data_IF_016483356598
#
_entry.id   IF_016483356598
#
_cell.length_a   1.000
_cell.length_b   1.000
_cell.length_c   1.000
_cell.angle_alpha   90.00
_cell.angle_beta   90.00
_cell.angle_gamma   90.00
#
_symmetry.space_group_name_H-M   'P 1'
#
loop_
_entity.id
_entity.type
_entity.pdbx_description
1 polymer ?
#
# COMPACT_ATOMS: atom_id res chain seq x y z
N UNK A 1 14.78 -17.56 14.01
CA UNK A 1 13.77 -17.61 14.48
C UNK A 1 12.61 -17.55 12.75
N UNK A 2 12.91 -17.30 11.76
CA UNK A 2 12.37 -17.51 11.03
C UNK A 2 12.22 -18.61 10.54
N UNK A 3 13.39 -19.75 10.33
CA UNK A 3 13.59 -21.02 9.85
C UNK A 3 13.00 -21.94 10.79
N UNK A 4 12.41 -21.52 12.28
CA UNK A 4 11.58 -22.25 13.16
C UNK A 4 10.28 -22.74 12.40
N UNK A 5 9.86 -21.40 11.65
CA UNK A 5 8.02 -21.25 11.57
C UNK A 5 7.62 -22.33 10.18
N UNK A 6 9.01 -22.93 9.51
CA UNK A 6 8.75 -23.61 8.38
C UNK A 6 8.85 -25.17 8.45
N UNK A 7 8.95 -25.23 10.23
CA UNK A 7 8.70 -26.74 10.92
C UNK A 7 7.53 -26.86 10.58
N UNK A 8 7.08 -28.23 9.81
CA UNK A 8 5.63 -28.35 10.55
C UNK A 8 4.70 -28.82 11.97
N UNK A 9 5.72 -28.49 13.11
CA UNK A 9 5.21 -28.80 14.50
C UNK A 9 5.41 -27.40 15.04
N UNK A 10 5.41 -25.75 14.38
CA UNK A 10 5.24 -25.10 15.29
C UNK A 10 3.91 -24.37 15.50
N UNK A 11 3.66 -24.53 16.78
CA UNK A 11 2.24 -23.85 17.48
C UNK A 11 2.34 -22.44 17.30
N UNK A 12 1.60 -22.21 15.77
CA UNK A 12 1.34 -21.43 15.56
C UNK A 12 0.20 -20.24 16.48
N UNK A 13 -0.57 -20.68 16.97
CA UNK A 13 -1.20 -20.17 18.11
C UNK A 13 -0.74 -19.04 18.78
N UNK A 14 0.27 -18.64 18.89
CA UNK A 14 1.28 -17.69 19.84
C UNK A 14 1.95 -16.66 19.07
N UNK A 15 1.94 -17.22 17.62
CA UNK A 15 2.79 -16.22 16.88
C UNK A 15 1.94 -15.16 16.59
N UNK A 16 3.17 -13.95 16.81
CA UNK A 16 2.78 -12.29 16.49
C UNK A 16 3.57 -11.87 15.46
N UNK A 17 2.10 -11.13 14.26
CA UNK A 17 2.92 -10.51 13.45
C UNK A 17 3.30 -9.29 13.47
N UNK A 18 5.04 -9.18 13.08
CA UNK A 18 5.08 -7.97 13.39
C UNK A 18 5.90 -7.12 12.19
N UNK A 19 5.51 -5.88 11.80
CA UNK A 19 5.91 -5.31 10.69
C UNK A 19 7.10 -4.42 10.54
N UNK A 20 8.20 -4.39 10.07
CA UNK A 20 9.28 -3.29 10.08
C UNK A 20 9.00 -1.97 9.40
N UNK A 21 7.97 -1.84 8.56
CA UNK A 21 7.52 -0.63 8.30
C UNK A 21 6.32 -0.05 9.05
N UNK A 22 5.85 1.05 9.48
CA UNK A 22 4.85 1.20 10.13
C UNK A 22 4.94 3.09 9.34
N UNK A 23 3.47 3.22 8.74
CA UNK A 23 2.81 4.28 7.77
C UNK A 23 4.11 4.48 7.38
N UNK A 24 4.59 3.72 6.24
CA UNK A 24 5.66 4.03 5.11
C UNK A 24 7.16 4.45 5.91
N UNK A 25 7.14 4.75 6.90
CA UNK A 25 8.72 4.68 7.53
C UNK A 25 9.07 2.93 8.61
N UNK A 26 10.44 2.93 8.03
CA UNK A 26 11.06 1.80 8.73
C UNK A 26 11.20 2.31 10.47
N UNK A 27 10.69 1.88 11.07
CA UNK A 27 10.74 1.35 12.49
C UNK A 27 11.64 0.35 12.80
N UNK A 28 11.85 -0.80 12.47
CA UNK A 28 12.41 -1.95 12.72
C UNK A 28 13.14 -1.90 12.16
N UNK A 29 14.84 -1.43 12.08
CA UNK A 29 15.65 -2.13 10.91
C UNK A 29 16.24 -3.57 10.93
N UNK A 30 16.06 -4.20 12.02
CA UNK A 30 16.79 -5.38 12.55
C UNK A 30 15.53 -7.02 12.42
N UNK A 31 14.58 -6.45 12.03
CA UNK A 31 13.94 -7.10 11.69
C UNK A 31 13.62 -7.07 9.73
N UNK A 32 13.32 -5.74 9.29
CA UNK A 32 13.96 -5.62 7.63
C UNK A 32 15.35 -6.09 7.55
N UNK A 33 16.44 -6.47 8.09
CA UNK A 33 17.39 -6.93 7.58
C UNK A 33 17.27 -8.73 7.93
N UNK A 34 16.54 -9.45 8.91
CA UNK A 34 16.28 -10.49 8.86
C UNK A 34 15.04 -10.91 7.48
N UNK A 35 14.38 -10.12 7.38
CA UNK A 35 13.48 -10.38 5.74
C UNK A 35 14.25 -10.21 4.55
N UNK A 36 15.06 -9.45 4.40
CA UNK A 36 16.31 -9.14 3.48
C UNK A 36 17.64 -10.60 3.47
N UNK A 37 17.70 -10.73 4.65
CA UNK A 37 18.61 -11.90 4.52
C UNK A 37 17.96 -13.05 3.65
N UNK A 38 16.88 -13.16 4.37
CA UNK A 38 15.66 -14.61 3.81
C UNK A 38 15.42 -14.46 2.48
N UNK A 39 15.47 -13.22 1.68
CA UNK A 39 15.19 -12.90 0.00
C UNK A 39 16.58 -12.86 -0.55
N UNK A 40 17.41 -12.18 0.04
CA UNK A 40 18.44 -12.45 -0.82
C UNK A 40 19.26 -13.98 -0.54
N UNK A 41 18.96 -14.65 -0.11
CA UNK A 41 19.82 -15.65 0.14
C UNK A 41 18.74 -16.73 0.04
N UNK A 42 17.61 -17.04 0.01
CA UNK A 42 16.47 -17.94 -0.58
C UNK A 42 15.43 -17.90 -1.29
N UNK A 43 15.15 -16.62 -1.81
CA UNK A 43 14.47 -16.12 -2.97
C UNK A 43 14.91 -15.88 -4.01
N UNK A 44 15.91 -15.33 -3.94
CA UNK A 44 16.63 -14.44 -4.90
C UNK A 44 18.12 -15.13 -5.40
N UNK A 45 18.56 -15.84 -4.29
CA UNK A 45 20.05 -16.64 -4.36
C UNK A 45 20.94 -15.85 -4.47
N UNK A 46 21.17 -14.44 -4.66
CA UNK A 46 22.18 -13.26 -5.06
C UNK A 46 23.47 -13.32 -3.88
N UNK A 47 24.62 -12.65 -4.64
CA UNK A 47 25.71 -12.97 -3.44
C UNK A 47 25.80 -11.09 -3.71
N UNK A 48 25.80 -10.43 -2.36
CA UNK A 48 25.16 -9.39 -2.30
C UNK A 48 26.76 -8.27 -2.77
N UNK A 49 28.16 -8.88 -2.47
CA UNK A 49 29.11 -8.72 -2.85
C UNK A 49 29.48 -8.11 -4.21
N UNK A 50 28.65 -9.29 -5.54
CA UNK A 50 28.81 -8.95 -6.29
C UNK A 50 27.37 -8.22 -7.45
N UNK A 51 26.88 -7.98 -6.72
CA UNK A 51 25.36 -7.64 -7.03
C UNK A 51 25.67 -5.87 -6.80
N UNK A 52 24.45 -4.88 -7.55
CA UNK A 52 23.64 -3.65 -6.93
C UNK A 52 22.35 -3.99 -6.67
N UNK A 53 22.11 -2.49 -5.67
CA UNK A 53 20.97 -2.92 -4.93
C UNK A 53 20.24 -1.46 -5.64
N UNK A 54 18.63 -1.66 -6.36
CA UNK A 54 18.00 -0.35 -6.69
C UNK A 54 16.91 -0.64 -5.44
N UNK A 55 17.02 0.72 -4.88
CA UNK A 55 15.76 0.58 -3.88
C UNK A 55 15.08 1.73 -3.81
N UNK A 56 13.37 1.28 -3.61
CA UNK A 56 12.76 2.24 -3.34
C UNK A 56 12.37 2.54 -2.01
N UNK A 57 12.61 4.29 -2.30
CA UNK A 57 11.94 4.78 -0.57
C UNK A 57 10.59 6.12 -0.95
N UNK A 58 9.64 6.15 -0.07
CA UNK A 58 8.55 7.11 0.17
C UNK A 58 9.25 8.49 -0.07
N UNK A 59 8.57 9.11 -0.74
CA UNK A 59 8.71 10.49 -0.23
C UNK A 59 8.77 11.27 0.65
N UNK A 60 9.92 11.96 1.12
CA UNK A 60 10.69 13.08 2.56
C UNK A 60 10.86 11.64 3.79
N UNK A 61 11.59 10.93 3.20
CA UNK A 61 12.28 10.36 4.48
C UNK A 61 12.65 10.90 5.17
N UNK A 62 13.17 10.36 6.28
CA UNK A 62 13.73 10.73 7.05
C UNK A 62 15.42 10.52 7.06
N UNK A 63 16.22 11.16 7.17
CA UNK A 63 17.87 11.09 6.87
C UNK A 63 18.32 10.40 8.12
N UNK A 64 17.72 10.11 8.81
CA UNK A 64 17.74 9.08 10.09
C UNK A 64 17.31 7.79 10.04
N UNK A 65 16.62 7.46 9.07
CA UNK A 65 15.78 6.40 8.56
C UNK A 65 17.06 5.92 7.40
N UNK A 66 17.37 6.74 6.18
CA UNK A 66 18.17 6.51 5.77
C UNK A 66 19.18 6.04 5.91
N UNK A 67 20.28 6.85 6.48
CA UNK A 67 21.28 6.00 7.41
C UNK A 67 21.37 4.48 7.80
N UNK A 68 20.07 4.18 8.65
CA UNK A 68 19.94 2.67 8.59
C UNK A 68 19.81 2.07 7.88
N UNK A 69 19.11 2.21 6.83
CA UNK A 69 19.38 1.69 5.62
C UNK A 69 20.37 1.34 5.09
N UNK A 70 21.09 2.45 4.55
CA UNK A 70 22.54 2.34 4.04
C UNK A 70 23.51 1.49 5.30
N UNK A 71 23.14 1.41 6.42
CA UNK A 71 24.10 1.01 7.43
C UNK A 71 23.88 -0.80 6.92
N UNK A 72 22.74 -1.10 7.03
CA UNK A 72 22.08 -2.17 6.68
C UNK A 72 22.90 -3.12 5.19
N UNK A 73 22.54 -1.80 4.21
CA UNK A 73 22.91 -2.81 2.91
C UNK A 73 24.32 -2.47 2.31
N UNK A 74 25.38 -1.74 2.93
CA UNK A 74 26.75 -1.76 3.01
C UNK A 74 27.74 -2.30 3.72
N UNK A 75 27.04 -2.15 5.24
CA UNK A 75 27.72 -2.37 6.19
C UNK A 75 27.69 -4.47 6.54
N UNK A 76 26.13 -4.20 6.82
CA UNK A 76 25.90 -6.05 6.80
C UNK A 76 25.64 -6.24 5.94
N UNK A 77 25.34 -6.09 4.60
CA UNK A 77 24.68 -6.88 3.68
C UNK A 77 26.26 -7.10 2.16
N UNK A 78 27.17 -6.06 2.47
CA UNK A 78 28.12 -5.69 1.45
C UNK A 78 27.81 -5.85 0.30
N UNK A 79 26.75 -4.71 -0.12
CA UNK A 79 26.58 -4.58 -1.47
C UNK A 79 27.17 -3.56 -2.56
N UNK A 80 27.49 -3.98 -3.52
CA UNK A 80 28.99 -2.93 -4.02
C UNK A 80 28.55 -1.20 -4.50
N UNK A 81 26.87 -1.38 -4.78
CA UNK A 81 26.32 0.55 -5.05
C UNK A 81 25.44 0.04 -4.39
N UNK A 82 24.20 0.68 -4.04
CA UNK A 82 23.29 1.06 -3.82
C UNK A 82 22.62 2.47 -4.64
N UNK A 83 21.45 2.27 -5.41
CA UNK A 83 20.82 3.33 -6.08
C UNK A 83 19.56 2.99 -5.40
N UNK A 84 19.41 4.83 -4.99
CA UNK A 84 17.49 4.93 -4.16
C UNK A 84 16.98 5.67 -4.78
N UNK A 85 15.66 5.42 -5.00
CA UNK A 85 14.91 5.75 -5.95
C UNK A 85 13.31 6.31 -5.93
N UNK A 86 12.84 7.72 -5.76
CA UNK A 86 11.44 7.21 -5.44
C UNK A 86 10.37 6.65 -6.51
N UNK A 87 9.88 6.55 -5.79
CA UNK A 87 8.78 5.35 -6.82
C UNK A 87 7.95 6.16 -7.94
N UNK A 88 7.45 7.46 -7.65
CA UNK A 88 6.78 8.49 -8.54
C UNK A 88 7.47 8.65 -9.92
N UNK A 89 8.99 9.00 -9.70
CA UNK A 89 9.86 8.94 -10.94
C UNK A 89 9.74 7.55 -11.69
N UNK A 90 10.06 6.58 -11.12
CA UNK A 90 10.26 5.48 -11.68
C UNK A 90 9.07 4.50 -12.53
N UNK A 91 8.14 4.84 -12.00
CA UNK A 91 6.32 5.06 -12.71
C UNK A 91 6.15 5.83 -13.79
N UNK A 92 7.19 7.14 -13.77
CA UNK A 92 6.79 7.70 -15.03
C UNK A 92 8.16 7.59 -16.01
N UNK A 93 8.65 7.43 -15.21
CA UNK A 93 10.33 7.05 -16.67
C UNK A 93 9.97 5.51 -17.31
N UNK A 94 9.11 4.43 -16.69
CA UNK A 94 8.38 3.50 -16.77
C UNK A 94 7.56 3.65 -17.92
N UNK A 95 6.55 4.62 -17.94
CA UNK A 95 5.52 4.89 -19.01
C UNK A 95 5.94 5.77 -19.88
N UNK A 96 6.81 6.06 -19.58
CA UNK A 96 7.34 7.28 -20.65
C UNK A 96 8.25 6.37 -21.71
N UNK A 97 8.88 5.11 -21.14
CA UNK A 97 9.61 3.77 -21.79
C UNK A 97 8.57 3.09 -22.67
N UNK A 98 7.70 2.91 -22.10
CA UNK A 98 6.33 1.85 -22.77
C UNK A 98 5.95 2.52 -24.16
N UNK A 99 5.55 3.95 -23.98
CA UNK A 99 4.72 4.88 -24.73
C UNK A 99 5.70 5.97 -25.28
N UNK A 100 6.79 5.67 -26.06
CA UNK A 100 7.63 7.10 -26.30
C UNK A 100 6.98 8.37 -26.74
N UNK A 101 5.84 7.27 -28.20
CA UNK A 101 5.09 8.47 -28.56
C UNK A 101 3.75 9.05 -27.87
N UNK A 102 3.51 8.73 -26.53
CA UNK A 102 2.10 9.04 -26.01
C UNK A 102 2.62 10.10 -24.76
N UNK A 103 1.62 11.07 -24.87
CA UNK A 103 1.25 12.20 -24.28
C UNK A 103 2.21 12.45 -23.00
N UNK A 104 2.72 11.78 -22.32
CA UNK A 104 3.68 11.86 -21.32
C UNK A 104 4.79 11.80 -21.70
N UNK A 105 5.92 11.04 -22.96
CA UNK A 105 6.43 11.00 -23.23
C UNK A 105 6.98 12.26 -23.80
N UNK A 106 5.85 12.84 -24.60
CA UNK A 106 6.09 14.48 -25.45
C UNK A 106 6.31 15.44 -24.29
N UNK A 107 4.95 15.58 -23.49
CA UNK A 107 4.86 16.64 -22.57
C UNK A 107 6.15 16.35 -21.41
N UNK A 108 6.51 15.63 -21.12
CA UNK A 108 7.13 14.90 -19.61
C UNK A 108 7.00 15.16 -18.63
N UNK A 109 5.74 15.13 -18.68
CA UNK A 109 4.87 15.67 -16.96
C UNK A 109 3.99 14.37 -17.42
N UNK A 110 3.53 14.69 -15.94
CA UNK A 110 2.73 13.46 -15.46
C UNK A 110 2.59 13.68 -13.59
N UNK A 111 1.09 13.50 -13.31
CA UNK A 111 0.75 13.36 -12.18
C UNK A 111 0.56 11.83 -11.75
N UNK A 112 1.25 11.21 -10.69
CA UNK A 112 1.33 10.03 -9.97
C UNK A 112 0.41 9.65 -8.64
N UNK A 113 -0.52 8.99 -8.80
CA UNK A 113 -1.03 8.61 -7.70
C UNK A 113 -1.18 7.13 -7.29
N UNK A 114 -0.15 7.25 -6.17
CA UNK A 114 -0.10 5.85 -5.65
C UNK A 114 -0.63 5.62 -3.99
N UNK A 115 -1.37 4.85 -4.63
CA UNK A 115 -2.42 4.07 -3.51
C UNK A 115 -1.75 2.81 -2.71
N UNK A 116 -1.27 3.12 -1.61
CA UNK A 116 -1.03 2.15 -0.50
C UNK A 116 -1.34 1.15 0.39
N UNK A 117 -0.84 0.47 1.35
CA UNK A 117 -1.52 -0.20 2.36
C UNK A 117 -1.88 0.90 3.46
N UNK A 118 -1.32 1.94 3.69
CA UNK A 118 -0.88 2.77 4.72
C UNK A 118 -1.03 4.44 4.12
N UNK A 119 -0.87 5.01 3.34
CA UNK A 119 -0.82 5.97 2.73
C UNK A 119 -1.51 5.86 1.47
N UNK A 120 -1.70 7.24 0.63
CA UNK A 120 -1.96 7.78 -0.60
C UNK A 120 -0.98 8.93 -0.94
N UNK A 121 -0.13 8.87 -2.04
CA UNK A 121 0.47 10.17 -2.51
C UNK A 121 0.24 10.27 -3.61
N UNK A 122 0.07 11.99 -4.08
CA UNK A 122 0.00 12.44 -5.66
C UNK A 122 0.88 13.23 -5.70
N UNK A 123 1.96 12.72 -6.35
CA UNK A 123 3.37 13.44 -6.95
C UNK A 123 3.77 13.75 -8.40
N UNK A 124 3.66 14.91 -8.45
CA UNK A 124 3.71 15.63 -9.76
C UNK A 124 5.02 15.67 -10.17
N UNK A 125 5.29 15.19 -11.29
CA UNK A 125 6.65 14.79 -11.77
C UNK A 125 6.74 15.59 -13.34
N UNK A 126 7.77 16.13 -13.50
CA UNK A 126 8.13 17.09 -14.45
C UNK A 126 9.26 16.63 -15.09
N UNK A 127 9.45 16.61 -16.11
CA UNK A 127 11.36 16.33 -16.73
C UNK A 127 11.84 15.65 -16.01
N UNK A 128 11.27 14.16 -15.74
CA UNK A 128 11.82 12.92 -14.81
C UNK A 128 12.30 13.26 -13.34
N UNK A 129 11.92 14.23 -12.86
CA UNK A 129 12.03 15.20 -11.66
C UNK A 129 10.84 15.20 -10.87
N UNK A 130 10.26 14.52 -9.63
CA UNK A 130 9.50 14.89 -8.41
C UNK A 130 9.38 16.45 -8.22
N UNK A 131 8.04 16.89 -8.43
CA UNK A 131 8.10 18.32 -8.21
C UNK A 131 7.53 18.40 -6.50
N UNK A 132 8.83 18.07 -5.81
CA UNK A 132 8.46 18.31 -4.07
C UNK A 132 7.21 19.69 -3.68
N UNK A 133 7.52 20.30 -3.74
CA UNK A 133 6.51 21.25 -3.34
C UNK A 133 5.27 21.02 -3.85
N UNK A 134 5.06 20.22 -4.78
CA UNK A 134 4.07 19.91 -5.22
C UNK A 134 3.23 18.79 -5.32
N UNK A 135 3.42 17.96 -3.80
CA UNK A 135 3.26 16.37 -3.34
C UNK A 135 2.76 16.77 -2.02
N UNK A 136 1.40 16.01 -2.88
CA UNK A 136 0.59 15.59 -1.22
C UNK A 136 0.49 14.54 -0.88
N UNK A 137 0.60 14.02 0.67
CA UNK A 137 0.67 12.80 0.96
C UNK A 137 -0.91 12.97 1.89
N UNK A 138 -1.83 11.81 1.41
CA UNK A 138 -2.66 11.72 2.10
C UNK A 138 -2.51 10.54 3.52
N UNK A 139 -2.86 10.19 4.75
CA UNK A 139 -2.66 9.28 5.33
C UNK A 139 -3.84 8.20 5.51
N UNK A 140 -4.33 8.07 4.17
CA UNK A 140 -5.32 7.00 3.63
C UNK A 140 -5.04 6.35 3.47
N UNK A 141 -4.68 4.95 3.20
CA UNK A 141 -4.38 3.53 2.48
C UNK A 141 -5.63 2.55 2.75
N UNK A 142 -4.73 1.32 2.22
CA UNK A 142 -5.92 0.09 1.69
C UNK A 142 -6.37 -0.19 3.42
N UNK A 143 -5.14 -0.38 4.56
CA UNK A 143 -5.34 -0.37 5.66
C UNK A 143 -6.72 0.61 6.51
N UNK A 144 -6.91 1.59 6.13
CA UNK A 144 -8.08 2.37 6.82
C UNK A 144 -9.41 1.87 6.22
N UNK A 145 -9.07 1.38 4.68
CA UNK A 145 -10.55 0.69 4.19
C UNK A 145 -10.74 -0.93 4.76
N UNK A 146 -9.82 -1.15 5.22
CA UNK A 146 -9.92 -2.15 5.71
C UNK A 146 -10.28 -2.78 7.02
N UNK A 147 -9.81 -1.83 8.11
CA UNK A 147 -9.94 -1.04 9.28
C UNK A 147 -11.73 -1.13 9.28
N UNK A 148 -11.92 -0.15 8.29
CA UNK A 148 -13.49 0.21 8.10
C UNK A 148 -14.23 -0.89 7.36
N UNK A 149 -13.94 -1.64 7.18
CA UNK A 149 -14.61 -2.77 6.50
C UNK A 149 -14.85 -3.58 7.82
N UNK A 150 -14.02 -3.74 8.83
CA UNK A 150 -14.19 -4.75 9.64
C UNK A 150 -15.28 -3.86 10.85
N UNK A 151 -15.28 -2.74 11.21
CA UNK A 151 -16.33 -1.97 11.85
C UNK A 151 -17.71 -1.98 11.07
N UNK A 152 -17.52 -2.06 9.95
CA UNK A 152 -19.17 -2.52 9.29
C UNK A 152 -19.72 -4.07 9.28
N UNK A 153 -18.70 -4.54 9.25
CA UNK A 153 -18.77 -6.00 9.39
C UNK A 153 -19.19 -6.56 10.53
N UNK A 154 -18.52 -6.18 11.86
CA UNK A 154 -18.33 -6.29 13.38
C UNK A 154 -19.39 -5.93 14.10
N UNK A 155 -20.22 -4.92 13.34
CA UNK A 155 -21.17 -4.14 13.78
C UNK A 155 -22.63 -4.66 13.60
N UNK A 156 -22.78 -5.94 11.73
CA UNK A 156 -23.88 -6.30 11.66
C UNK A 156 -23.99 -7.68 11.79
N UNK A 157 -22.57 -8.50 11.31
CA UNK A 157 -22.58 -9.84 11.38
C UNK A 157 -21.88 -11.05 12.52
N UNK A 158 -20.44 -10.68 12.47
CA UNK A 158 -19.29 -11.14 13.18
C UNK A 158 -18.86 -10.26 13.55
N UNK A 159 -18.15 -10.56 15.03
CA UNK A 159 -17.17 -9.90 15.28
C UNK A 159 -15.69 -10.63 14.68
N UNK A 160 -15.07 -9.80 13.88
CA UNK A 160 -13.72 -10.10 12.65
C UNK A 160 -12.73 -8.95 13.04
N UNK A 161 -12.72 -8.51 14.76
CA UNK A 161 -11.72 -7.22 14.76
C UNK A 161 -10.49 -7.81 15.00
N UNK A 162 -9.87 -9.27 15.17
CA UNK A 162 -8.81 -9.86 15.03
C UNK A 162 -8.05 -10.37 13.81
N UNK A 163 -8.99 -10.49 12.82
CA UNK A 163 -9.28 -11.23 11.87
C UNK A 163 -9.37 -10.58 10.39
N UNK A 164 -7.85 -9.87 10.86
CA UNK A 164 -7.56 -8.84 9.69
C UNK A 164 -6.99 -9.24 8.40
N UNK A 165 -6.43 -10.00 8.19
CA UNK A 165 -6.03 -10.82 6.73
C UNK A 165 -7.59 -11.39 5.88
N UNK A 166 -8.41 -12.16 6.72
CA UNK A 166 -9.61 -12.18 6.17
C UNK A 166 -10.05 -11.47 5.41
N UNK A 167 -9.98 -9.90 6.52
CA UNK A 167 -11.13 -9.09 5.75
C UNK A 167 -10.11 -8.08 4.52
N UNK A 168 -8.92 -7.77 4.66
CA UNK A 168 -8.18 -7.72 3.50
C UNK A 168 -9.07 -8.83 2.22
N UNK A 169 -8.54 -10.31 2.24
CA UNK A 169 -8.89 -10.63 1.04
C UNK A 169 -10.23 -10.70 0.78
N UNK A 170 -11.42 -10.35 1.27
CA UNK A 170 -12.71 -10.19 1.43
C UNK A 170 -12.77 -8.33 0.52
N UNK A 171 -12.00 -7.60 1.00
CA UNK A 171 -11.77 -6.18 0.23
C UNK A 171 -11.58 -6.53 -1.33
N UNK A 172 -10.30 -7.18 -1.37
CA UNK A 172 -9.35 -7.23 -2.74
C UNK A 172 -10.61 -8.55 -3.77
N UNK A 173 -11.09 -9.22 -3.26
CA UNK A 173 -12.21 -10.19 -3.91
C UNK A 173 -13.69 -9.35 -4.21
N UNK A 174 -13.95 -8.79 -3.08
CA UNK A 174 -15.69 -8.45 -3.34
C UNK A 174 -16.14 -6.85 -3.26
N UNK A 175 -15.10 -5.70 -3.51
CA UNK A 175 -14.89 -4.33 -3.03
C UNK A 175 -14.48 -4.36 -4.76
N UNK A 176 -15.45 -2.92 -4.74
CA UNK A 176 -15.10 -1.86 -6.25
C UNK A 176 -15.79 -0.76 -5.90
N UNK A 177 -15.34 -0.08 -7.04
CA UNK A 177 -15.52 1.74 -6.58
C UNK A 177 -16.61 1.68 -8.13
N UNK A 178 -18.12 1.83 -7.87
CA UNK A 178 -18.99 2.38 -8.09
C UNK A 178 -19.03 4.07 -9.52
N UNK A 179 -18.97 3.77 -10.20
CA UNK A 179 -19.40 5.00 -11.20
C UNK A 179 -19.83 5.85 -11.05
N UNK A 180 -21.59 5.89 -10.53
CA UNK A 180 -22.76 5.88 -10.12
C UNK A 180 -23.44 5.49 -9.37
N UNK A 181 -23.33 5.87 -8.02
CA UNK A 181 -23.64 5.56 -6.50
C UNK A 181 -24.89 5.44 -6.15
N UNK A 182 -25.23 6.72 -6.69
CA UNK A 182 -27.29 7.08 -6.60
C UNK A 182 -27.53 6.03 -7.36
N UNK A 183 -27.50 5.29 -8.75
CA UNK A 183 -27.73 4.45 -8.98
C UNK A 183 -27.50 2.99 -8.41
N UNK A 184 -26.58 2.86 -7.85
CA UNK A 184 -26.15 1.34 -7.26
C UNK A 184 -26.35 1.15 -6.27
N UNK A 185 -26.83 2.21 -5.09
CA UNK A 185 -27.40 2.06 -3.97
C UNK A 185 -28.86 1.44 -3.90
N UNK A 186 -29.85 2.19 -5.20
CA UNK A 186 -30.94 1.73 -5.86
C UNK A 186 -31.15 0.71 -5.99
N UNK A 187 -30.23 0.24 -6.84
CA UNK A 187 -30.08 -1.66 -7.18
C UNK A 187 -29.75 -2.59 -6.16
N UNK A 188 -29.31 -1.64 -5.37
CA UNK A 188 -28.85 -2.72 -4.00
C UNK A 188 -30.17 -2.96 -3.13
N UNK A 189 -30.41 -1.54 -3.04
CA UNK A 189 -31.39 -1.75 -1.66
C UNK A 189 -33.39 -2.48 -2.59
N UNK A 190 -32.91 -2.74 -3.96
CA UNK A 190 -33.94 -3.25 -4.73
C UNK A 190 -33.73 -4.82 -4.73
N UNK A 191 -32.12 -5.47 -3.70
CA UNK A 191 -32.15 -6.83 -3.60
C UNK A 191 -31.27 -7.76 -4.74
N UNK A 192 -31.20 -6.84 -5.90
CA UNK A 192 -30.34 -7.35 -7.29
C UNK A 192 -29.21 -7.35 -7.08
N UNK A 193 -28.77 -6.87 -6.47
CA UNK A 193 -26.79 -6.85 -6.17
C UNK A 193 -26.61 -6.89 -4.59
N UNK A 194 -26.14 -7.98 -4.70
CA UNK A 194 -25.16 -8.48 -3.06
C UNK A 194 -23.79 -8.20 -3.29
N UNK A 195 -23.53 -6.79 -3.42
CA UNK A 195 -22.43 -6.25 -3.49
C UNK A 195 -22.09 -4.94 -2.81
N UNK A 196 -20.94 -5.13 -1.78
CA UNK A 196 -20.62 -4.15 -1.06
C UNK A 196 -19.75 -2.87 -1.65
N UNK A 197 -20.62 -1.84 -2.12
CA UNK A 197 -20.26 -0.53 -1.99
C UNK A 197 -19.03 0.38 -1.35
N UNK A 198 -18.33 0.78 -1.67
CA UNK A 198 -17.14 1.85 -1.37
C UNK A 198 -16.76 2.93 -1.95
N UNK A 199 -17.67 4.01 -1.38
CA UNK A 199 -17.62 5.71 -1.76
C UNK A 199 -16.50 6.24 -1.15
N UNK A 200 -15.72 6.86 -1.82
CA UNK A 200 -14.87 7.98 -1.62
C UNK A 200 -15.27 9.23 -2.04
N UNK A 201 -15.50 10.35 -1.16
CA UNK A 201 -15.93 11.57 -0.67
C UNK A 201 -17.49 12.03 -0.91
N UNK A 202 -17.85 13.64 -0.15
CA UNK A 202 -18.82 13.90 0.47
C UNK A 202 -20.46 14.21 0.06
N UNK A 203 -20.62 14.09 1.51
CA UNK A 203 -22.35 14.52 1.86
C UNK A 203 -23.09 13.53 2.10
N UNK A 204 -23.41 13.57 3.53
CA UNK A 204 -24.50 12.37 3.91
C UNK A 204 -25.55 11.81 2.86
N UNK A 205 -26.63 10.45 2.70
CA UNK A 205 -27.21 10.10 3.68
C UNK A 205 -27.41 8.56 4.23
N UNK A 206 -28.42 8.91 5.34
CA UNK A 206 -28.73 7.65 6.14
C UNK A 206 -30.41 7.14 5.28
N UNK A 207 -30.43 5.74 4.89
CA UNK A 207 -31.49 4.81 5.15
C UNK A 207 -31.11 3.41 4.61
N UNK A 208 -31.64 2.22 5.75
CA UNK A 208 -31.78 1.27 5.50
C UNK A 208 -32.45 0.08 4.92
N UNK A 209 -32.85 -0.85 3.83
CA UNK A 209 -33.72 -1.81 3.71
C UNK A 209 -32.77 -2.74 2.52
N UNK A 210 -32.60 -4.22 2.82
CA UNK A 210 -32.50 -5.30 2.43
C UNK A 210 -31.23 -5.18 1.00
N UNK A 211 -30.40 -5.46 1.41
CA UNK A 211 -28.90 -5.10 0.21
C UNK A 211 -27.77 -4.09 0.84
N UNK A 212 -26.47 -5.75 0.36
CA UNK A 212 -25.41 -5.68 1.14
C UNK A 212 -24.68 -3.93 0.39
N UNK A 213 -25.17 -2.40 0.07
CA UNK A 213 -24.63 -1.08 -0.21
C UNK A 213 -24.78 -0.67 1.20
N UNK A 214 -23.09 0.30 1.49
CA UNK A 214 -23.26 1.62 2.42
C UNK A 214 -22.30 2.33 1.74
N UNK A 215 -23.12 3.85 1.33
CA UNK A 215 -22.03 5.21 1.28
C UNK A 215 -21.10 5.11 2.14
N UNK A 216 -20.29 5.87 1.73
CA UNK A 216 -19.05 6.12 2.63
C UNK A 216 -18.91 7.89 2.40
N UNK A 217 -18.58 8.31 3.53
CA UNK A 217 -18.89 9.68 3.85
C UNK A 217 -16.80 9.69 4.27
N UNK A 218 -16.34 10.21 3.54
CA UNK A 218 -14.92 11.39 4.59
C UNK A 218 -14.98 12.63 4.51
N UNK A 219 -15.06 12.81 5.27
CA UNK A 219 -14.61 14.28 5.72
C UNK A 219 -12.97 15.60 5.53
N UNK A 220 -12.97 16.02 4.32
CA UNK A 220 -11.95 16.78 3.93
C UNK A 220 -12.04 17.71 4.73
N UNK A 221 -11.30 17.71 5.97
CA UNK A 221 -10.82 18.98 6.51
C UNK A 221 -9.71 20.10 5.82
N UNK A 222 -10.33 20.84 4.75
CA UNK A 222 -9.59 21.67 4.19
C UNK A 222 -8.41 22.59 5.04
#
# INVERSE_FOLDING_TARGET
MAEQLLSATADLTSATLRRPFDRGYLVNPDLQSSLWSHLFSSLLRVTPSTSSLLLTEPLFNLPSIQRSTDEIVFEEFGFRSLFVADSPSLVHLYEASRQPYGLVSKAQCSLVVDCGFSFTHCAPVFQNFTVNYGVKRMDLGGKALTNYLKEIVSYRSVNVMDESFFMDDVKEKLCFVSLDVAQDLKVSSSGLLNCLLIRVFRGKLIDFGYGFCRVLEFDLVE
#
